data_IF_614009994325
#
_entry.id   IF_614009994325
#
_cell.length_a   1.000
_cell.length_b   1.000
_cell.length_c   1.000
_cell.angle_alpha   90.00
_cell.angle_beta   90.00
_cell.angle_gamma   90.00
#
_symmetry.space_group_name_H-M   'P 1'
#
loop_
_entity.id
_entity.type
_entity.pdbx_description
1 polymer ?
#
# COMPACT_ATOMS: atom_id res chain seq x y z
N UNK A 1 59.39 7.00 28.70
CA UNK A 1 58.86 6.33 27.79
C UNK A 1 57.72 5.57 28.06
N UNK A 2 57.58 4.79 28.90
CA UNK A 2 56.72 3.68 29.21
C UNK A 2 54.87 3.99 28.97
N UNK A 3 54.96 5.58 29.34
CA UNK A 3 53.61 6.28 29.09
C UNK A 3 53.20 6.23 27.46
N UNK A 4 54.20 6.22 26.39
CA UNK A 4 53.96 6.64 24.98
C UNK A 4 53.69 5.37 24.88
N UNK A 5 54.00 4.34 24.68
CA UNK A 5 54.29 3.15 24.15
C UNK A 5 52.63 1.98 24.86
N UNK A 6 52.16 2.61 25.72
CA UNK A 6 50.45 2.10 26.61
C UNK A 6 49.69 3.13 25.80
N UNK A 7 49.72 4.37 25.35
CA UNK A 7 48.75 5.23 24.58
C UNK A 7 48.72 4.92 22.96
N UNK A 8 50.11 4.03 22.52
CA UNK A 8 50.09 3.82 21.22
C UNK A 8 49.27 2.70 21.30
N UNK A 9 49.43 1.64 22.21
CA UNK A 9 49.05 0.52 22.27
C UNK A 9 47.34 0.70 22.32
N UNK A 10 46.87 1.52 23.23
CA UNK A 10 45.45 2.24 23.25
C UNK A 10 44.92 2.09 22.47
N UNK A 11 45.53 3.38 20.96
CA UNK A 11 45.03 4.23 19.97
C UNK A 11 45.23 2.59 18.97
N UNK A 12 46.07 1.94 18.81
CA UNK A 12 46.15 0.60 17.85
C UNK A 12 44.64 -0.53 18.24
N UNK A 13 44.47 -0.57 19.66
CA UNK A 13 43.21 -1.04 19.68
C UNK A 13 42.05 -0.71 19.63
N UNK A 14 42.29 0.34 19.36
CA UNK A 14 40.76 1.26 19.46
C UNK A 14 40.80 1.48 17.41
N UNK A 15 41.55 1.26 17.07
CA UNK A 15 41.35 1.03 15.62
C UNK A 15 40.92 -0.69 14.45
N UNK A 16 41.33 -1.41 15.24
CA UNK A 16 41.34 -3.06 15.13
C UNK A 16 40.04 -3.82 14.78
N UNK A 17 38.91 -3.16 15.47
CA UNK A 17 37.79 -3.50 15.27
C UNK A 17 36.66 -2.86 14.56
N UNK A 18 36.76 -3.20 13.15
CA UNK A 18 35.51 -3.07 12.22
C UNK A 18 35.55 -4.57 12.14
N UNK A 19 34.72 -4.82 12.95
CA UNK A 19 33.59 -6.30 12.69
C UNK A 19 33.12 -5.96 11.23
N UNK A 20 33.30 -6.70 9.71
CA UNK A 20 32.49 -6.38 8.95
C UNK A 20 31.31 -7.18 8.79
N UNK A 21 30.12 -6.52 9.75
CA UNK A 21 29.02 -6.90 10.20
C UNK A 21 28.43 -7.44 8.69
N UNK A 22 28.26 -8.90 8.39
CA UNK A 22 27.18 -8.99 7.27
C UNK A 22 25.59 -8.88 7.85
N UNK A 23 25.30 -7.93 7.06
CA UNK A 23 23.88 -7.33 7.57
C UNK A 23 22.98 -8.25 6.54
N UNK A 24 22.43 -9.42 7.30
CA UNK A 24 21.29 -10.21 5.91
C UNK A 24 20.30 -9.29 6.42
N UNK A 25 19.66 -9.19 4.90
CA UNK A 25 18.20 -8.82 5.39
C UNK A 25 17.08 -9.92 4.84
N UNK A 26 16.57 -10.53 5.68
CA UNK A 26 15.33 -11.30 5.41
C UNK A 26 14.01 -10.52 4.69
N UNK A 27 13.64 -10.83 3.86
CA UNK A 27 12.26 -10.30 3.53
C UNK A 27 11.19 -10.37 4.78
N UNK A 28 11.14 -9.33 5.47
CA UNK A 28 9.98 -9.86 6.57
C UNK A 28 8.83 -9.69 6.08
N UNK A 29 7.82 -9.93 5.45
CA UNK A 29 6.46 -9.47 4.58
C UNK A 29 5.14 -10.42 6.00
N UNK A 30 4.29 -9.29 6.15
CA UNK A 30 3.29 -9.84 6.72
C UNK A 30 2.32 -10.18 5.48
N UNK A 31 1.57 -11.45 5.77
CA UNK A 31 0.66 -12.34 5.09
C UNK A 31 -0.83 -12.45 5.57
N UNK A 32 -1.74 -11.83 5.27
CA UNK A 32 -3.15 -12.73 5.66
C UNK A 32 -4.11 -13.04 4.56
N UNK A 33 -4.29 -14.27 5.14
CA UNK A 33 -5.10 -15.50 4.24
C UNK A 33 -6.59 -15.80 4.92
N UNK A 34 -7.69 -15.61 4.10
CA UNK A 34 -9.06 -16.10 4.24
C UNK A 34 -9.43 -17.09 3.56
N UNK A 35 -9.54 -18.17 3.92
CA UNK A 35 -10.22 -19.27 3.09
C UNK A 35 -11.42 -19.73 3.31
N UNK A 36 -12.57 -19.10 2.63
CA UNK A 36 -13.89 -19.41 3.42
C UNK A 36 -15.19 -19.12 1.77
N UNK A 37 -16.10 -19.99 2.33
CA UNK A 37 -17.22 -20.24 1.09
C UNK A 37 -18.48 -19.47 1.71
N UNK A 38 -18.67 -18.24 0.99
CA UNK A 38 -20.25 -17.73 1.44
C UNK A 38 -20.93 -17.63 0.32
N UNK A 39 -22.19 -17.28 0.30
CA UNK A 39 -23.72 -17.18 -0.55
C UNK A 39 -23.43 -15.48 -0.37
N UNK A 40 -23.28 -14.90 -1.53
CA UNK A 40 -23.83 -13.60 -1.43
C UNK A 40 -24.42 -13.00 -2.19
N UNK A 41 -26.29 -12.81 -2.23
CA UNK A 41 -26.65 -11.76 -2.99
C UNK A 41 -25.98 -11.02 -3.74
N UNK A 42 -26.54 -11.02 -5.46
CA UNK A 42 -26.36 -10.14 -6.55
C UNK A 42 -26.57 -8.31 -5.61
N UNK A 43 -25.16 -7.64 -5.64
CA UNK A 43 -25.14 -6.67 -5.53
C UNK A 43 -24.72 -6.36 -3.51
N UNK A 44 -25.14 -7.50 -3.10
CA UNK A 44 -24.24 -7.99 -1.66
C UNK A 44 -22.82 -7.81 -1.21
N UNK A 45 -22.89 -7.49 -0.34
CA UNK A 45 -21.66 -7.07 0.55
C UNK A 45 -21.09 -8.14 2.09
N UNK A 46 -19.88 -8.62 2.13
CA UNK A 46 -19.71 -9.74 2.90
C UNK A 46 -18.85 -9.22 3.48
N UNK A 47 -19.03 -9.65 4.96
CA UNK A 47 -17.49 -9.82 5.83
C UNK A 47 -16.77 -10.88 5.90
N UNK A 48 -15.67 -11.61 5.21
CA UNK A 48 -15.35 -12.53 4.96
C UNK A 48 -14.23 -12.91 7.01
N UNK A 49 -13.78 -11.65 7.17
CA UNK A 49 -13.21 -11.99 8.60
C UNK A 49 -12.38 -10.61 8.76
N UNK A 50 -11.99 -10.84 9.98
CA UNK A 50 -11.66 -9.93 11.34
C UNK A 50 -10.12 -10.30 11.48
N UNK A 51 -9.50 -9.42 11.70
CA UNK A 51 -7.94 -10.20 12.63
C UNK A 51 -8.02 -8.36 13.63
N UNK A 52 -8.07 -8.33 14.48
CA UNK A 52 -7.88 -8.12 15.86
C UNK A 52 -6.64 -7.85 16.64
N UNK A 53 -5.25 -7.23 16.46
CA UNK A 53 -3.88 -7.08 16.91
C UNK A 53 -3.68 -5.90 17.93
N UNK A 54 -3.03 -6.64 19.71
CA UNK A 54 -3.30 -5.64 20.36
C UNK A 54 -1.91 -6.33 20.90
N UNK A 55 -0.54 -5.28 21.06
CA UNK A 55 0.42 -5.47 22.32
C UNK A 55 0.87 -4.45 23.03
N UNK A 56 0.62 -4.63 24.29
CA UNK A 56 1.13 -3.75 24.97
C UNK A 56 2.50 -3.92 26.47
N UNK A 57 3.11 -3.14 26.55
CA UNK A 57 4.53 -3.27 27.11
C UNK A 57 4.47 -2.14 27.90
N UNK A 58 5.32 -2.35 29.26
CA UNK A 58 5.41 -1.58 29.98
C UNK A 58 7.32 -1.99 30.41
N UNK A 59 8.08 -1.09 29.84
CA UNK A 59 9.49 -0.94 30.88
C UNK A 59 9.47 -0.10 31.94
N UNK A 60 9.80 -0.35 33.05
CA UNK A 60 9.74 0.19 34.40
C UNK A 60 11.46 0.06 35.01
N UNK A 61 12.33 1.54 34.90
CA UNK A 61 13.79 1.59 35.51
C UNK A 61 13.19 2.48 36.77
N UNK A 62 13.78 2.24 37.50
CA UNK A 62 13.81 3.01 39.11
C UNK A 62 14.78 2.53 39.81
N UNK A 63 15.32 3.23 40.61
CA UNK A 63 16.36 3.16 42.13
C UNK A 63 15.76 1.77 42.52
N UNK A 64 16.40 1.05 42.80
CA UNK A 64 16.68 -0.76 43.69
C UNK A 64 16.47 0.10 44.92
N UNK A 65 15.47 -0.24 45.78
CA UNK A 65 15.44 -0.13 47.23
C UNK A 65 14.40 1.60 47.74
N UNK A 66 14.11 2.18 46.40
CA UNK A 66 13.41 3.13 46.70
C UNK A 66 11.87 2.72 46.42
N UNK A 67 10.98 3.19 47.63
CA UNK A 67 9.20 3.43 47.83
C UNK A 67 8.96 4.46 46.65
N UNK A 68 8.43 4.24 45.69
CA UNK A 68 7.98 5.60 45.05
C UNK A 68 6.97 6.48 45.74
N UNK A 69 7.49 7.68 46.32
CA UNK A 69 6.81 8.90 46.87
C UNK A 69 6.09 9.20 46.10
N UNK A 70 4.68 9.35 46.41
CA UNK A 70 3.35 9.64 45.39
C UNK A 70 3.35 11.40 45.52
N UNK A 71 3.89 11.67 44.09
CA UNK A 71 3.79 13.19 43.50
C UNK A 71 5.16 13.10 43.29
N UNK A 72 6.43 12.53 43.31
CA UNK A 72 7.87 12.14 43.34
C UNK A 72 8.52 11.16 42.61
N UNK A 73 7.56 10.12 42.34
CA UNK A 73 7.40 8.83 41.86
C UNK A 73 7.82 8.70 40.11
N UNK A 74 7.20 9.73 39.37
CA UNK A 74 7.78 10.05 38.16
C UNK A 74 9.15 10.34 37.45
N UNK A 75 9.72 11.61 38.25
CA UNK A 75 11.11 11.98 38.50
C UNK A 75 12.65 10.61 39.09
N UNK A 76 11.81 9.87 39.62
CA UNK A 76 12.90 8.77 40.25
C UNK A 76 12.42 7.13 39.29
N UNK A 77 11.64 7.17 38.93
CA UNK A 77 11.36 6.11 37.89
C UNK A 77 10.94 6.20 36.24
N UNK A 78 11.97 5.82 35.52
CA UNK A 78 11.76 6.03 33.97
C UNK A 78 10.78 4.88 33.70
N UNK A 79 9.81 5.34 33.13
CA UNK A 79 8.91 4.44 32.01
C UNK A 79 8.56 4.35 31.02
N UNK A 80 8.48 3.54 30.29
CA UNK A 80 8.47 4.02 28.85
C UNK A 80 7.37 2.79 29.04
N UNK A 81 6.04 3.17 28.02
CA UNK A 81 4.62 2.59 27.74
C UNK A 81 4.92 2.52 25.90
N UNK A 82 4.21 1.20 25.87
CA UNK A 82 4.04 1.10 24.06
C UNK A 82 2.70 0.30 24.09
N UNK A 83 1.93 0.93 23.13
CA UNK A 83 0.69 -0.02 22.74
C UNK A 83 0.44 0.31 21.14
N UNK A 84 0.20 -0.84 21.04
CA UNK A 84 0.36 -1.33 19.32
C UNK A 84 -0.47 -2.09 18.83
N UNK A 85 -1.53 -1.06 17.92
CA UNK A 85 -3.29 -1.88 18.00
C UNK A 85 -3.14 -1.91 16.38
N UNK A 86 -4.11 -2.80 16.08
CA UNK A 86 -4.20 -2.75 14.38
C UNK A 86 -5.12 -3.55 14.38
N UNK A 87 -5.69 -3.59 13.05
CA UNK A 87 -7.15 -4.52 13.11
C UNK A 87 -6.88 -4.47 11.23
N UNK A 88 -7.56 -5.86 10.85
CA UNK A 88 -7.67 -6.07 9.61
C UNK A 88 -9.01 -6.38 8.96
N UNK A 89 -9.54 -5.98 8.61
CA UNK A 89 -10.91 -6.48 7.88
C UNK A 89 -10.95 -7.03 6.54
N UNK A 90 -11.71 -8.06 5.62
CA UNK A 90 -11.21 -8.46 4.70
C UNK A 90 -13.15 -8.33 3.61
N UNK A 91 -13.61 -7.72 2.91
CA UNK A 91 -14.63 -8.09 2.32
C UNK A 91 -14.53 -8.15 0.85
N UNK A 92 -15.53 -8.47 1.02
CA UNK A 92 -16.23 -8.98 -0.83
C UNK A 92 -17.47 -8.20 -0.91
N UNK A 93 -17.51 -7.18 -2.44
CA UNK A 93 -18.94 -7.25 -2.60
C UNK A 93 -19.01 -7.93 -4.25
N UNK A 94 -20.08 -8.28 -4.15
CA UNK A 94 -20.62 -9.00 -5.40
C UNK A 94 -21.07 -8.64 -6.29
N UNK A 95 -21.14 -8.59 -7.67
CA UNK A 95 -21.92 -8.29 -8.65
C UNK A 95 -21.98 -9.40 -9.64
N UNK A 96 -23.17 -9.24 -9.85
CA UNK A 96 -23.65 -10.34 -11.84
C UNK A 96 -23.68 -9.25 -12.38
N UNK A 97 -23.18 -9.37 -13.99
CA UNK A 97 -22.99 -8.17 -15.12
C UNK A 97 -23.58 -8.87 -15.92
N UNK A 98 -24.71 -8.30 -16.42
CA UNK A 98 -25.53 -8.73 -17.86
C UNK A 98 -24.18 -8.09 -18.71
N UNK A 99 -23.46 -8.74 -19.66
CA UNK A 99 -22.68 -7.92 -20.46
C UNK A 99 -23.53 -7.15 -21.92
N UNK A 100 -24.68 -8.31 -22.53
CA UNK A 100 -25.09 -7.72 -23.48
C UNK A 100 -26.45 -6.54 -23.27
N UNK A 101 -26.83 -6.26 -22.21
CA UNK A 101 -27.36 -5.24 -21.76
C UNK A 101 -26.64 -4.06 -21.39
N UNK A 102 -25.42 -4.46 -20.95
CA UNK A 102 -24.39 -3.23 -20.53
C UNK A 102 -24.07 -2.28 -21.47
N UNK A 103 -24.01 -2.92 -23.04
CA UNK A 103 -23.19 -2.75 -23.86
C UNK A 103 -24.26 -2.10 -24.71
N UNK A 104 -25.27 -2.76 -24.79
CA UNK A 104 -26.55 -1.64 -25.42
C UNK A 104 -27.12 -0.47 -25.24
N UNK A 105 -27.27 -0.69 -23.76
CA UNK A 105 -27.18 0.66 -22.83
C UNK A 105 -26.04 1.88 -22.56
N UNK A 106 -24.51 1.02 -22.94
CA UNK A 106 -23.48 2.13 -23.01
C UNK A 106 -23.57 2.79 -24.67
N UNK A 107 -24.10 1.70 -25.54
CA UNK A 107 -23.68 2.51 -26.82
C UNK A 107 -24.97 3.65 -26.83
N UNK A 108 -26.43 3.26 -25.94
CA UNK A 108 -27.07 3.72 -26.31
C UNK A 108 -26.91 5.65 -25.36
N UNK A 109 -26.35 5.37 -24.57
CA UNK A 109 -25.44 6.64 -23.95
C UNK A 109 -24.67 7.08 -24.33
N UNK A 110 -24.11 6.91 -25.78
CA UNK A 110 -22.80 7.54 -26.42
C UNK A 110 -23.55 7.82 -27.59
N UNK A 111 -24.44 7.38 -28.10
CA UNK A 111 -25.43 7.88 -29.35
C UNK A 111 -26.00 9.25 -28.12
N UNK A 112 -26.45 9.25 -27.28
CA UNK A 112 -27.07 10.60 -26.74
C UNK A 112 -26.23 11.78 -26.16
N UNK A 113 -24.48 11.25 -25.99
CA UNK A 113 -23.67 12.54 -25.41
C UNK A 113 -23.20 13.11 -27.10
N UNK A 114 -23.45 12.23 -28.02
CA UNK A 114 -23.05 12.29 -29.30
C UNK A 114 -23.82 13.39 -29.64
N UNK A 115 -25.20 13.46 -29.48
CA UNK A 115 -26.26 14.24 -29.92
C UNK A 115 -25.86 15.31 -28.84
N UNK A 116 -26.05 15.29 -28.02
CA UNK A 116 -25.72 16.47 -27.14
C UNK A 116 -24.36 17.58 -27.20
N UNK A 117 -23.41 16.65 -27.47
CA UNK A 117 -21.94 17.31 -28.25
C UNK A 117 -22.57 18.23 -29.72
N UNK A 118 -23.33 17.35 -29.98
CA UNK A 118 -23.52 18.52 -31.60
C UNK A 118 -24.43 19.77 -31.50
N UNK A 119 -25.12 19.34 -30.43
CA UNK A 119 -26.25 20.82 -30.02
C UNK A 119 -25.74 21.58 -29.50
N UNK A 120 -24.63 21.12 -28.63
CA UNK A 120 -23.87 22.29 -28.06
C UNK A 120 -22.69 22.84 -28.71
N UNK A 121 -22.79 22.50 -30.18
CA UNK A 121 -21.33 22.97 -31.51
C UNK A 121 -20.45 22.57 -31.24
N UNK A 122 -19.79 21.68 -30.08
CA UNK A 122 -18.37 20.85 -30.11
C UNK A 122 -18.66 19.76 -31.19
N UNK A 123 -19.39 18.83 -31.91
CA UNK A 123 -19.04 18.16 -32.64
C UNK A 123 -19.98 18.69 -34.41
N UNK A 124 -19.03 18.36 -35.40
CA UNK A 124 -19.51 19.07 -36.61
C UNK A 124 -21.33 18.25 -36.84
N UNK A 125 -21.56 18.96 -37.26
CA UNK A 125 -23.52 18.10 -37.51
C UNK A 125 -23.39 16.96 -38.68
N UNK A 126 -22.21 16.97 -39.73
CA UNK A 126 -22.46 15.43 -40.63
C UNK A 126 -21.14 15.25 -40.36
N UNK A 127 -21.14 13.62 -39.81
CA UNK A 127 -20.13 12.56 -39.80
C UNK A 127 -19.26 12.63 -41.05
N UNK A 128 -18.12 13.48 -41.34
CA UNK A 128 -17.24 13.06 -42.92
C UNK A 128 -17.21 11.64 -43.29
N UNK A 129 -17.38 11.20 -44.49
CA UNK A 129 -17.81 9.98 -44.56
C UNK A 129 -16.71 9.27 -44.84
N UNK A 130 -16.95 8.13 -44.31
CA UNK A 130 -15.74 7.05 -44.26
C UNK A 130 -15.23 7.52 -45.69
N UNK A 131 -13.75 7.23 -46.05
CA UNK A 131 -13.81 7.53 -47.03
C UNK A 131 -13.11 5.67 -47.86
N UNK A 132 -13.88 6.25 -49.09
CA UNK A 132 -14.04 4.57 -49.70
C UNK A 132 -13.10 3.59 -49.92
N UNK A 133 -11.68 4.36 -49.93
CA UNK A 133 -10.04 3.87 -49.64
C UNK A 133 -9.88 4.20 -48.82
N UNK A 134 -9.09 3.31 -47.88
CA UNK A 134 -8.13 3.86 -46.89
C UNK A 134 -7.21 5.02 -47.94
N UNK A 135 -7.04 5.61 -46.99
CA UNK A 135 -5.78 6.57 -47.89
C UNK A 135 -4.72 6.30 -47.37
N UNK A 136 -3.71 6.84 -48.77
CA UNK A 136 -2.52 6.05 -49.01
C UNK A 136 -1.83 5.73 -47.40
N UNK A 137 -1.67 7.40 -47.12
CA UNK A 137 -0.57 7.61 -45.60
C UNK A 137 -1.12 6.51 -44.75
N UNK A 138 -2.59 6.03 -44.50
CA UNK A 138 -2.86 4.96 -43.27
C UNK A 138 -2.23 3.80 -43.92
N UNK A 139 -2.37 3.27 -45.35
CA UNK A 139 -2.02 2.39 -45.72
C UNK A 139 -0.24 1.97 -45.35
N UNK A 140 0.21 3.14 -45.62
CA UNK A 140 1.72 3.34 -45.50
C UNK A 140 2.13 2.90 -43.60
N UNK A 141 0.84 3.67 -42.77
CA UNK A 141 1.59 2.99 -41.44
C UNK A 141 1.03 2.14 -41.19
N UNK A 142 0.18 1.10 -41.79
CA UNK A 142 -0.08 -0.32 -40.75
C UNK A 142 0.97 -1.24 -42.33
N UNK A 143 1.46 -0.59 -43.56
CA UNK A 143 2.57 -1.71 -44.14
C UNK A 143 3.79 -1.39 -43.68
N UNK A 144 4.20 -0.30 -43.08
CA UNK A 144 5.46 0.00 -41.98
C UNK A 144 5.69 -1.82 -41.56
N UNK A 145 6.26 -2.48 -41.96
CA UNK A 145 6.55 -3.49 -40.87
C UNK A 145 7.59 -2.94 -40.14
N UNK A 146 8.36 -4.14 -38.99
CA UNK A 146 9.16 -3.50 -38.22
C UNK A 146 10.35 -3.46 -38.74
#
# INVERSE_FOLDING_TARGET
>A
MRNKILILGILLACFAQQADAQVIILPTGQATSVGTTVNVPDGGFVLLGNVHYGAEGMIQRGLPGLIPIVGVGPLLNHRAFVSQKGETQIYIGVRIHDFEELDRQTFLKGLQIIQAKRAAGFLPPEEKPLPNRLPMDLKQSFASER
#
